data_IF_319565996254
#
_entry.id   IF_319565996254
#
_cell.length_a   1.000
_cell.length_b   1.000
_cell.length_c   1.000
_cell.angle_alpha   90.00
_cell.angle_beta   90.00
_cell.angle_gamma   90.00
#
_symmetry.space_group_name_H-M   'P 1'
#
loop_
_entity.id
_entity.type
_entity.pdbx_description
1 polymer ?
#
# COMPACT_ATOMS: atom_id res chain seq x y z
N UNK A 1 47.25 4.02 1.43
CA UNK A 1 46.74 4.38 -0.04
C UNK A 1 45.45 3.87 -0.35
N UNK A 2 45.13 2.74 0.46
CA UNK A 2 43.89 1.71 -0.12
C UNK A 2 42.48 3.00 0.39
N UNK A 3 43.06 3.29 1.68
CA UNK A 3 41.50 3.91 2.51
C UNK A 3 41.17 5.24 1.29
N UNK A 4 41.79 6.34 0.79
CA UNK A 4 42.07 6.99 0.15
C UNK A 4 41.09 7.19 -1.46
N UNK A 5 41.11 5.92 -2.00
CA UNK A 5 40.50 5.62 -3.13
C UNK A 5 39.24 4.77 -2.93
N UNK A 6 38.69 4.43 -1.75
CA UNK A 6 37.01 4.37 -1.39
C UNK A 6 36.76 5.40 -1.44
N UNK A 7 36.66 6.23 -0.87
CA UNK A 7 36.19 7.52 -0.39
C UNK A 7 35.81 8.07 -1.76
N UNK A 8 36.70 8.11 -2.97
CA UNK A 8 36.23 9.15 -4.03
C UNK A 8 35.30 8.48 -4.91
N UNK A 9 35.06 6.93 -4.60
CA UNK A 9 34.01 6.21 -5.39
C UNK A 9 32.27 6.81 -4.91
N UNK A 10 32.08 6.40 -3.62
CA UNK A 10 30.93 7.11 -2.89
C UNK A 10 30.67 8.55 -3.22
N UNK A 11 31.66 9.55 -3.41
CA UNK A 11 31.13 10.80 -4.21
C UNK A 11 30.39 10.93 -5.70
N UNK A 12 30.46 9.67 -6.37
CA UNK A 12 30.17 10.25 -7.69
C UNK A 12 28.66 9.69 -8.13
N UNK A 13 28.12 8.82 -6.88
CA UNK A 13 26.63 8.05 -7.02
C UNK A 13 25.20 9.23 -6.68
N UNK A 14 25.82 10.58 -6.57
CA UNK A 14 24.26 11.61 -6.48
C UNK A 14 23.72 11.71 -7.68
N UNK A 15 22.84 10.57 -7.58
CA UNK A 15 21.37 10.33 -8.49
C UNK A 15 20.83 11.47 -8.42
N UNK A 16 20.47 12.61 -9.23
CA UNK A 16 20.19 13.98 -9.17
C UNK A 16 18.48 12.88 -9.15
N UNK A 17 17.41 13.07 -8.16
CA UNK A 17 15.97 12.75 -7.79
C UNK A 17 15.23 14.00 -8.40
N UNK A 18 14.68 13.58 -9.65
CA UNK A 18 13.77 14.70 -9.87
C UNK A 18 12.40 13.91 -9.81
N UNK A 19 11.74 14.76 -9.09
CA UNK A 19 10.44 14.23 -8.44
C UNK A 19 9.82 15.53 -9.82
N UNK A 20 8.64 14.52 -10.42
CA UNK A 20 7.22 14.76 -10.91
C UNK A 20 6.48 15.76 -10.26
N UNK A 21 6.31 16.77 -11.40
CA UNK A 21 4.86 17.71 -10.59
C UNK A 21 4.29 16.94 -9.94
N UNK A 22 3.69 17.22 -9.16
CA UNK A 22 2.33 16.96 -8.62
C UNK A 22 0.81 17.27 -9.27
N UNK A 23 0.73 16.48 -10.00
CA UNK A 23 -0.98 16.43 -10.67
C UNK A 23 -1.98 16.32 -10.27
N UNK A 24 -3.57 16.65 -10.03
CA UNK A 24 -4.15 16.03 -9.91
C UNK A 24 -4.53 15.10 -10.16
N UNK A 25 -4.45 14.34 -11.05
CA UNK A 25 -4.25 13.02 -11.55
C UNK A 25 -3.37 12.01 -10.84
N UNK A 26 -2.33 12.49 -10.43
CA UNK A 26 -1.60 11.77 -9.26
C UNK A 26 -2.02 11.77 -8.26
N UNK A 27 -2.80 12.93 -7.20
CA UNK A 27 -3.10 12.67 -6.45
C UNK A 27 -4.50 11.80 -5.71
N UNK A 28 -4.68 11.08 -7.38
CA UNK A 28 -6.56 10.42 -7.44
C UNK A 28 -5.87 8.85 -7.71
N UNK A 29 -4.36 8.96 -8.14
CA UNK A 29 -3.64 7.52 -8.64
C UNK A 29 -3.18 6.59 -7.58
N UNK A 30 -3.08 5.78 -8.35
CA UNK A 30 -2.47 4.53 -7.32
C UNK A 30 -0.90 4.64 -7.74
N UNK A 31 -0.01 4.15 -6.46
CA UNK A 31 -0.10 3.84 -5.36
C UNK A 31 -0.59 5.74 -4.73
N UNK A 32 -1.24 5.40 -3.37
CA UNK A 32 -1.76 6.49 -2.87
C UNK A 32 -0.56 7.69 -2.23
N UNK A 33 -0.25 8.79 -2.47
CA UNK A 33 0.57 9.66 -2.23
C UNK A 33 0.98 9.90 -0.45
N UNK A 34 0.29 9.39 0.06
CA UNK A 34 0.09 9.36 1.43
C UNK A 34 0.82 8.35 2.05
N UNK A 35 1.08 7.18 0.91
CA UNK A 35 1.56 6.02 1.53
C UNK A 35 0.54 5.14 1.52
N UNK A 36 1.06 3.35 2.02
CA UNK A 36 0.26 2.61 2.67
C UNK A 36 -0.46 2.79 3.93
N UNK A 37 -1.86 3.10 4.08
CA UNK A 37 -2.79 3.16 4.65
C UNK A 37 -3.16 2.14 5.54
N UNK A 38 -3.28 1.55 6.62
CA UNK A 38 -4.32 0.55 6.85
C UNK A 38 -5.63 1.24 7.84
N UNK A 39 -6.54 0.30 7.64
CA UNK A 39 -7.86 1.00 7.98
C UNK A 39 -8.53 -0.21 9.00
N UNK A 40 -9.53 0.18 10.20
CA UNK A 40 -10.40 -1.05 10.74
C UNK A 40 -9.21 -1.96 11.51
N UNK A 41 -8.05 -1.38 12.19
CA UNK A 41 -7.75 -2.52 12.70
C UNK A 41 -8.12 -2.96 14.40
N UNK A 42 -8.08 -4.65 14.38
CA UNK A 42 -8.73 -5.03 15.43
C UNK A 42 -7.76 -6.02 16.09
N UNK A 43 -7.66 -6.20 17.12
CA UNK A 43 -7.19 -7.16 18.12
C UNK A 43 -7.86 -8.59 18.27
N UNK A 44 -7.39 -9.38 17.96
CA UNK A 44 -7.93 -10.67 18.17
C UNK A 44 -8.12 -10.91 20.11
N UNK A 45 -9.29 -11.44 20.31
CA UNK A 45 -9.64 -11.31 21.86
C UNK A 45 -8.14 -12.32 22.79
N UNK A 46 -8.17 -13.50 21.91
CA UNK A 46 -7.14 -13.86 22.73
C UNK A 46 -5.62 -13.28 22.55
N UNK A 47 -5.53 -12.03 21.87
CA UNK A 47 -4.03 -11.40 21.90
C UNK A 47 -3.10 -12.03 20.78
N UNK A 48 -3.50 -12.91 19.89
CA UNK A 48 -2.41 -13.89 19.03
C UNK A 48 -2.21 -12.90 17.96
N UNK A 49 -3.52 -12.08 17.60
CA UNK A 49 -3.11 -11.63 15.81
C UNK A 49 -3.65 -10.34 16.05
N UNK A 50 -3.22 -9.19 14.96
CA UNK A 50 -3.89 -8.34 14.69
C UNK A 50 -4.67 -8.59 13.20
N UNK A 51 -6.13 -8.10 13.17
CA UNK A 51 -6.59 -7.53 11.74
C UNK A 51 -6.85 -6.51 11.40
N UNK A 52 -6.48 -6.07 10.18
CA UNK A 52 -6.62 -5.14 9.29
C UNK A 52 -6.76 -4.48 7.56
N UNK A 53 -7.46 -3.91 7.43
CA UNK A 53 -7.79 -3.44 5.74
C UNK A 53 -6.84 -2.89 5.62
N UNK A 54 -6.13 -3.25 3.78
CA UNK A 54 -5.06 -2.58 3.40
C UNK A 54 -5.32 -2.50 1.80
N UNK A 55 -5.42 -1.44 1.33
CA UNK A 55 -5.59 -1.06 -0.08
C UNK A 55 -4.46 -1.67 -1.32
N UNK A 56 -5.18 -2.40 -2.51
CA UNK A 56 -4.07 -3.47 -3.10
C UNK A 56 -2.98 -1.61 -4.02
N UNK A 57 -2.06 -2.59 -3.99
CA UNK A 57 -1.06 -1.57 -5.16
C UNK A 57 -1.28 -0.77 -6.16
N UNK A 58 -2.68 -1.91 -7.04
CA UNK A 58 -3.22 -1.71 -8.55
C UNK A 58 -4.30 -0.20 -7.79
N UNK A 59 -4.88 -0.62 -6.81
CA UNK A 59 -6.10 0.49 -6.71
C UNK A 59 -6.25 0.18 -5.00
N UNK A 60 -5.94 1.81 -4.38
CA UNK A 60 -5.67 1.22 -2.97
C UNK A 60 -6.73 1.85 -2.62
N UNK A 61 -8.29 1.85 -2.91
CA UNK A 61 -9.74 2.28 -2.39
C UNK A 61 -10.35 0.54 -2.51
N UNK A 62 -9.67 -0.18 -3.34
CA UNK A 62 -10.15 -1.96 -3.24
C UNK A 62 -9.30 -2.31 -1.96
N UNK A 63 -9.70 -2.70 -0.68
CA UNK A 63 -9.02 -2.75 0.45
C UNK A 63 -9.01 -4.71 0.72
N UNK A 64 -8.37 -5.12 0.46
CA UNK A 64 -7.53 -6.84 1.29
C UNK A 64 -8.20 -6.79 2.67
N UNK A 65 -8.60 -7.70 3.02
CA UNK A 65 -8.52 -8.00 4.48
C UNK A 65 -6.79 -9.20 5.22
N UNK A 66 -6.17 -8.36 5.70
CA UNK A 66 -5.00 -8.58 6.31
C UNK A 66 -4.73 -9.47 7.65
N UNK A 67 -3.74 -10.36 8.31
CA UNK A 67 -3.63 -10.13 9.55
C UNK A 67 -1.97 -10.15 9.76
N UNK A 68 -1.80 -9.17 11.09
CA UNK A 68 -0.64 -9.44 11.78
C UNK A 68 -0.38 -10.63 12.59
N UNK A 69 0.58 -11.68 12.89
CA UNK A 69 0.77 -12.74 13.25
C UNK A 69 1.99 -12.28 15.02
N UNK A 70 1.08 -12.09 16.08
CA UNK A 70 1.96 -11.54 16.95
C UNK A 70 3.24 -12.63 17.82
N UNK A 71 3.24 -13.43 17.14
CA UNK A 71 4.19 -14.98 17.61
C UNK A 71 5.72 -14.52 16.44
N UNK A 72 4.79 -14.71 15.16
CA UNK A 72 5.71 -15.09 14.66
C UNK A 72 6.40 -13.73 13.67
N UNK A 73 5.54 -12.57 13.78
CA UNK A 73 6.12 -11.14 13.41
C UNK A 73 5.06 -11.12 12.17
N UNK A 74 4.80 -12.10 11.13
CA UNK A 74 4.60 -11.94 9.68
C UNK A 74 3.23 -11.52 9.36
N UNK A 75 2.99 -10.84 8.55
CA UNK A 75 2.27 -10.37 7.94
C UNK A 75 1.58 -11.06 6.70
N UNK A 76 0.48 -11.89 6.72
CA UNK A 76 -0.40 -12.03 5.67
C UNK A 76 -2.08 -11.86 4.95
N UNK A 77 -1.75 -12.45 4.06
CA UNK A 77 -3.68 -12.28 3.10
C UNK A 77 -4.31 -12.76 3.99
N UNK A 78 -5.45 -12.67 4.41
CA UNK A 78 -6.44 -13.35 5.11
C UNK A 78 -8.15 -13.78 3.84
N UNK A 79 -8.11 -12.62 3.18
CA UNK A 79 -8.73 -12.46 2.38
C UNK A 79 -8.50 -11.43 0.90
N UNK A 80 -9.20 -11.88 -0.32
CA UNK A 80 -8.25 -11.52 -1.27
C UNK A 80 -9.94 -10.47 -1.69
N UNK A 81 -9.93 -9.15 -1.56
CA UNK A 81 -11.21 -8.90 -2.43
C UNK A 81 -11.92 -8.53 -3.47
N UNK A 82 -10.88 -9.39 -4.35
CA UNK A 82 -11.52 -9.66 -6.27
C UNK A 82 -11.91 -10.77 -5.72
N UNK A 83 -12.08 -11.76 -4.89
CA UNK A 83 -12.81 -12.71 -4.76
C UNK A 83 -14.37 -12.09 -4.23
N UNK A 84 -14.86 -11.21 -4.27
CA UNK A 84 -16.20 -10.83 -3.57
C UNK A 84 -16.82 -10.55 -5.25
N UNK A 85 -16.65 -9.52 -6.25
CA UNK A 85 -16.87 -9.46 -7.50
C UNK A 85 -16.11 -9.72 -8.35
N UNK A 86 -16.46 -10.75 -9.34
CA UNK A 86 -15.90 -11.28 -11.05
C UNK A 86 -16.67 -10.34 -12.18
N UNK A 87 -15.85 -9.25 -13.03
CA UNK A 87 -16.69 -9.19 -14.40
C UNK A 87 -16.76 -7.31 -13.47
N UNK A 88 -17.74 -6.99 -14.65
CA UNK A 88 -17.04 -4.92 -14.75
C UNK A 88 -18.24 -4.97 -13.71
N UNK A 89 -18.31 -4.04 -12.96
CA UNK A 89 -18.77 -3.12 -11.67
C UNK A 89 -20.25 -2.27 -13.05
N UNK A 90 -21.67 -2.80 -13.03
CA UNK A 90 -22.74 -2.36 -13.31
C UNK A 90 -23.47 -1.61 -12.62
N UNK A 91 -22.93 -0.60 -11.64
CA UNK A 91 -23.53 0.25 -10.64
C UNK A 91 -24.74 1.11 -11.40
N UNK A 92 -26.01 1.05 -10.45
CA UNK A 92 -27.25 1.82 -10.68
C UNK A 92 -26.45 3.38 -10.65
N UNK A 93 -27.39 3.95 -11.49
CA UNK A 93 -26.60 5.73 -11.08
C UNK A 93 -27.03 6.45 -9.92
N UNK A 94 -28.00 5.75 -9.36
CA UNK A 94 -27.72 6.18 -7.59
C UNK A 94 -26.69 5.55 -7.05
N UNK A 95 -26.26 4.30 -7.48
CA UNK A 95 -24.60 4.15 -6.73
C UNK A 95 -23.68 4.34 -7.27
N UNK A 96 -23.48 4.81 -8.44
CA UNK A 96 -22.33 5.55 -9.28
C UNK A 96 -22.61 7.40 -8.14
N UNK A 97 -23.11 7.91 -7.89
CA UNK A 97 -23.41 9.52 -7.45
C UNK A 97 -23.27 9.32 -6.12
N UNK A 98 -23.17 7.97 -5.40
CA UNK A 98 -22.53 7.99 -4.22
C UNK A 98 -21.29 7.92 -3.71
N UNK A 99 -21.11 6.92 -4.80
CA UNK A 99 -19.68 6.91 -4.92
C UNK A 99 -18.15 8.75 -5.24
#
# INVERSE_FOLDING_TARGET
MKILFTVALCLSLSLVTCADELTVERIFSSPSINGESIRGLKVAPDGSRVTFLRGKESDYERLDLWEYDLESGETRLLFDSDSLHSGDENLSDEEKARR
#
